data_IF_076933305175
#
_entry.id   IF_076933305175
#
_cell.length_a   1.000
_cell.length_b   1.000
_cell.length_c   1.000
_cell.angle_alpha   90.00
_cell.angle_beta   90.00
_cell.angle_gamma   90.00
#
_symmetry.space_group_name_H-M   'P 1'
#
loop_
_entity.id
_entity.type
_entity.pdbx_description
1 polymer ?
#
# COMPACT_ATOMS: atom_id res chain seq x y z
N UNK A 1 -18.98 10.02 -62.05
CA UNK A 1 -18.79 10.83 -61.02
C UNK A 1 -19.47 9.96 -59.50
N UNK A 2 -18.29 9.90 -58.77
CA UNK A 2 -16.92 10.59 -58.16
C UNK A 2 -17.24 11.30 -56.96
N UNK A 3 -16.93 10.37 -55.89
CA UNK A 3 -16.50 11.08 -54.39
C UNK A 3 -18.02 10.11 -53.08
N UNK A 4 -17.63 9.96 -51.90
CA UNK A 4 -16.38 9.34 -51.51
C UNK A 4 -16.89 9.33 -50.22
N UNK A 5 -15.79 7.85 -49.96
CA UNK A 5 -16.22 7.37 -48.52
C UNK A 5 -14.44 7.10 -47.85
N UNK A 6 -14.63 7.58 -47.26
CA UNK A 6 -13.46 7.90 -46.14
C UNK A 6 -13.56 6.87 -45.26
N UNK A 7 -12.30 5.82 -45.65
CA UNK A 7 -12.07 5.08 -44.14
C UNK A 7 -10.63 5.19 -44.30
N UNK A 8 -10.58 6.24 -43.32
CA UNK A 8 -9.42 6.28 -42.43
C UNK A 8 -9.97 5.40 -41.16
N UNK A 9 -8.57 4.51 -41.59
CA UNK A 9 -8.34 3.78 -40.38
C UNK A 9 -6.71 3.38 -40.68
N UNK A 10 -5.64 4.24 -40.36
CA UNK A 10 -4.27 4.16 -40.49
C UNK A 10 -3.89 3.65 -39.65
N UNK A 11 -4.19 2.09 -39.09
CA UNK A 11 -3.55 1.70 -37.82
C UNK A 11 -3.14 0.51 -38.09
N UNK A 12 -1.72 0.83 -37.29
CA UNK A 12 -0.58 -0.54 -38.74
C UNK A 12 -1.53 -2.08 -37.96
N UNK A 13 -1.55 -2.45 -39.29
CA UNK A 13 -1.41 -4.03 -39.30
C UNK A 13 -1.15 -5.02 -38.45
N UNK A 14 -1.64 -5.88 -37.53
CA UNK A 14 -0.95 -6.94 -36.57
C UNK A 14 0.26 -7.59 -37.40
N UNK A 15 1.27 -8.02 -37.23
CA UNK A 15 2.58 -9.17 -37.72
C UNK A 15 1.51 -10.16 -37.88
N UNK A 16 1.52 -11.30 -39.27
CA UNK A 16 0.95 -12.47 -39.70
C UNK A 16 1.14 -13.19 -38.43
N UNK A 17 2.43 -13.11 -37.69
CA UNK A 17 2.46 -14.30 -36.69
C UNK A 17 1.64 -14.96 -35.29
N UNK A 18 0.47 -13.52 -35.06
CA UNK A 18 -0.35 -13.67 -34.05
C UNK A 18 -1.69 -14.07 -34.77
N UNK A 19 -1.58 -14.31 -36.17
CA UNK A 19 -3.44 -15.09 -36.40
C UNK A 19 -3.37 -16.45 -35.64
N UNK A 20 -3.71 -16.82 -34.66
CA UNK A 20 -3.98 -18.14 -34.38
C UNK A 20 -5.52 -18.62 -35.11
N UNK A 21 -5.24 -18.96 -36.03
CA UNK A 21 -6.61 -19.87 -36.86
C UNK A 21 -7.83 -19.96 -36.14
N UNK A 22 -8.71 -19.24 -35.38
CA UNK A 22 -9.90 -20.12 -34.78
C UNK A 22 -10.58 -18.99 -34.09
N UNK A 23 -10.50 -18.60 -33.85
CA UNK A 23 -11.81 -17.64 -32.89
C UNK A 23 -12.46 -16.85 -33.58
N UNK A 24 -13.85 -16.69 -34.09
CA UNK A 24 -14.96 -16.07 -34.50
C UNK A 24 -14.95 -14.95 -33.22
N UNK A 25 -15.44 -13.71 -33.46
CA UNK A 25 -15.54 -12.41 -32.74
C UNK A 25 -16.50 -12.47 -31.75
N UNK A 26 -16.57 -12.20 -30.75
CA UNK A 26 -17.48 -12.11 -29.22
C UNK A 26 -16.46 -10.65 -28.91
N UNK A 27 -17.70 -9.78 -28.92
CA UNK A 27 -17.72 -8.39 -28.69
C UNK A 27 -18.01 -8.24 -27.18
N UNK A 28 -16.75 -8.29 -26.40
CA UNK A 28 -16.69 -7.54 -25.25
C UNK A 28 -15.97 -6.77 -24.64
N UNK A 29 -15.86 -6.10 -25.02
CA UNK A 29 -14.21 -4.83 -24.07
C UNK A 29 -15.23 -4.26 -23.40
N UNK A 30 -14.58 -5.19 -21.79
CA UNK A 30 -14.39 -4.27 -20.76
C UNK A 30 -13.14 -3.84 -20.45
N UNK A 31 -13.06 -2.74 -20.04
CA UNK A 31 -11.64 -2.13 -19.56
C UNK A 31 -11.03 -2.47 -18.44
N UNK A 32 -10.20 -3.36 -18.09
CA UNK A 32 -9.36 -3.78 -17.41
C UNK A 32 -8.50 -2.49 -16.80
N UNK A 33 -8.75 -1.81 -16.68
CA UNK A 33 -7.86 -0.54 -16.02
C UNK A 33 -7.79 -0.82 -14.40
N UNK A 34 -6.38 -0.74 -14.16
CA UNK A 34 -5.95 -0.68 -12.67
C UNK A 34 -6.81 -1.81 -11.69
N UNK A 35 -6.32 -2.79 -11.53
CA UNK A 35 -5.69 -3.38 -10.32
C UNK A 35 -5.06 -2.99 -9.14
N UNK A 36 -5.77 -1.24 -8.93
CA UNK A 36 -5.91 -1.12 -7.37
C UNK A 36 -6.45 -2.20 -6.52
N UNK A 37 -5.93 -2.75 -6.22
CA UNK A 37 -6.09 -3.92 -5.00
C UNK A 37 -5.96 -3.19 -3.90
N UNK A 38 -6.35 -2.56 -3.68
CA UNK A 38 -7.47 -1.75 -2.29
C UNK A 38 -7.49 -3.36 -1.49
N UNK A 39 -6.50 -3.87 -0.81
CA UNK A 39 -6.38 -5.02 0.45
C UNK A 39 -6.92 -4.11 1.70
N UNK A 40 -8.00 -3.70 1.84
CA UNK A 40 -8.83 -3.59 2.71
C UNK A 40 -9.18 -4.84 3.73
N UNK A 41 -8.13 -5.66 4.31
CA UNK A 41 -7.93 -6.28 4.64
C UNK A 41 -8.13 -6.62 5.97
N UNK A 42 -8.85 -5.59 6.80
CA UNK A 42 -9.07 -5.57 8.35
C UNK A 42 -9.60 -7.16 8.30
N UNK A 43 -8.99 -8.22 8.38
CA UNK A 43 -9.54 -9.48 8.76
C UNK A 43 -9.02 -9.58 10.27
N UNK A 44 -9.74 -8.85 11.44
CA UNK A 44 -10.05 -8.96 12.87
C UNK A 44 -9.88 -10.92 12.77
N UNK A 45 -9.06 -11.23 12.93
CA UNK A 45 -9.06 -12.97 13.31
C UNK A 45 -8.90 -12.72 15.26
N UNK A 46 -9.88 -12.73 15.85
CA UNK A 46 -10.59 -12.69 17.11
C UNK A 46 -10.53 -14.03 17.75
N UNK A 47 -9.18 -14.96 17.37
CA UNK A 47 -8.57 -15.68 17.96
C UNK A 47 -7.27 -15.33 18.81
N UNK A 48 -7.57 -14.39 20.09
CA UNK A 48 -6.67 -13.99 20.73
C UNK A 48 -6.54 -14.67 21.92
N UNK A 49 -5.07 -15.49 21.46
CA UNK A 49 -4.24 -16.07 22.52
C UNK A 49 -3.76 -14.74 23.55
N UNK A 50 -3.91 -14.99 24.90
CA UNK A 50 -3.23 -14.13 25.58
C UNK A 50 -1.61 -14.14 25.48
N UNK A 51 -1.16 -14.51 24.55
CA UNK A 51 0.22 -14.68 23.89
C UNK A 51 0.96 -13.84 22.65
N UNK A 52 -0.18 -13.02 22.28
CA UNK A 52 -0.41 -12.39 21.13
C UNK A 52 0.19 -10.79 21.12
N UNK A 53 0.96 -9.98 20.45
CA UNK A 53 1.44 -8.58 20.43
C UNK A 53 1.05 -7.70 18.91
N UNK A 54 0.70 -6.70 18.75
CA UNK A 54 0.56 -5.99 17.76
C UNK A 54 1.88 -5.25 17.55
N UNK A 55 2.06 -5.89 15.97
CA UNK A 55 3.45 -5.40 15.41
C UNK A 55 3.28 -4.65 14.28
N UNK A 56 4.13 -3.81 14.03
CA UNK A 56 4.32 -2.85 12.37
C UNK A 56 5.40 -3.47 11.51
N UNK A 57 5.08 -3.94 10.85
CA UNK A 57 6.36 -4.52 9.49
C UNK A 57 7.32 -3.05 8.78
N UNK A 58 8.73 -3.28 9.28
CA UNK A 58 9.17 -2.02 8.51
C UNK A 58 9.86 -1.81 6.72
N UNK A 59 10.29 -1.17 6.84
CA UNK A 59 9.88 -0.70 5.09
C UNK A 59 11.08 -1.75 4.46
N UNK A 60 10.42 -1.80 3.59
CA UNK A 60 11.61 -3.26 2.19
C UNK A 60 11.22 -4.37 2.65
N UNK A 61 9.95 -4.69 3.78
CA UNK A 61 10.20 -5.63 4.13
C UNK A 61 8.58 -6.64 4.31
N UNK A 62 8.49 -7.75 3.92
CA UNK A 62 7.41 -8.49 3.82
C UNK A 62 7.79 -9.80 4.98
N UNK A 63 6.64 -9.97 5.48
CA UNK A 63 6.09 -11.17 6.40
C UNK A 63 4.96 -12.15 6.27
N UNK A 64 5.43 -13.24 6.25
CA UNK A 64 4.14 -14.38 5.66
C UNK A 64 3.95 -14.80 7.31
N UNK A 65 2.75 -14.94 7.39
CA UNK A 65 2.20 -15.18 8.79
C UNK A 65 0.54 -15.81 8.67
N UNK A 66 0.36 -16.95 9.16
CA UNK A 66 -1.15 -17.62 8.83
C UNK A 66 -1.27 -17.91 7.76
N UNK A 67 -0.78 -17.94 6.29
CA UNK A 67 -0.93 -18.27 5.15
C UNK A 67 -1.20 -16.86 4.49
N UNK A 68 -1.29 -15.53 5.24
CA UNK A 68 -1.39 -14.11 4.58
C UNK A 68 -0.16 -13.38 4.74
N UNK A 69 0.09 -13.00 3.45
CA UNK A 69 1.42 -11.71 3.09
C UNK A 69 1.50 -10.37 3.27
N UNK A 70 2.08 -10.13 4.34
CA UNK A 70 1.79 -8.53 5.07
C UNK A 70 3.22 -7.58 3.92
N UNK A 71 2.55 -6.70 3.72
CA UNK A 71 3.33 -5.88 3.51
C UNK A 71 4.14 -4.35 4.21
N UNK A 72 5.28 -3.87 3.59
CA UNK A 72 5.89 -2.96 4.60
C UNK A 72 4.84 -1.95 5.10
N UNK A 73 4.81 -1.41 6.02
CA UNK A 73 4.20 -0.51 6.84
C UNK A 73 2.85 -1.29 7.18
N UNK A 74 2.56 -2.30 7.26
CA UNK A 74 1.04 -3.09 7.75
C UNK A 74 1.19 -3.21 9.22
N UNK A 75 0.35 -3.33 10.16
CA UNK A 75 0.36 -3.50 11.28
C UNK A 75 -0.43 -5.45 11.52
N UNK A 76 0.46 -6.34 11.88
CA UNK A 76 -0.11 -7.26 11.74
C UNK A 76 0.31 -8.02 13.51
N UNK A 77 -0.95 -8.91 14.07
CA UNK A 77 -0.80 -9.28 15.25
C UNK A 77 0.11 -11.12 15.04
N UNK A 78 0.78 -11.09 16.39
CA UNK A 78 2.22 -12.31 16.28
C UNK A 78 2.17 -12.57 17.55
N UNK A 79 2.50 -13.85 17.35
CA UNK A 79 2.96 -14.57 18.91
C UNK A 79 4.63 -13.69 19.28
N UNK A 80 4.15 -13.47 21.36
CA UNK A 80 5.42 -12.77 21.47
C UNK A 80 6.46 -13.61 21.07
N UNK A 81 6.96 -14.97 20.91
CA UNK A 81 7.99 -15.25 20.53
C UNK A 81 8.34 -14.92 19.15
N UNK A 82 7.49 -14.98 18.38
CA UNK A 82 7.73 -14.39 16.92
C UNK A 82 7.98 -12.93 16.86
N UNK A 83 7.06 -12.59 17.44
CA UNK A 83 7.19 -10.83 17.24
C UNK A 83 8.61 -10.56 17.91
N UNK A 84 9.27 -11.33 18.78
CA UNK A 84 10.70 -10.95 19.92
C UNK A 84 11.35 -11.59 18.34
N UNK A 85 11.64 -12.31 18.05
CA UNK A 85 13.01 -12.89 16.73
C UNK A 85 12.45 -11.83 15.53
N UNK A 86 11.54 -11.45 14.97
CA UNK A 86 11.00 -10.69 13.93
C UNK A 86 11.63 -9.01 13.95
N UNK A 87 11.57 -8.56 15.46
CA UNK A 87 11.57 -7.44 15.90
C UNK A 87 13.32 -7.82 16.00
N UNK A 88 14.10 -8.66 16.47
CA UNK A 88 15.65 -8.19 16.75
C UNK A 88 16.53 -8.86 15.34
N UNK A 89 15.87 -10.06 14.14
CA UNK A 89 16.04 -9.21 12.89
C UNK A 89 15.61 -8.24 12.12
N UNK A 90 15.26 -7.14 12.78
CA UNK A 90 15.08 -6.20 12.00
C UNK A 90 13.65 -5.97 11.26
N UNK A 91 13.16 -6.88 11.22
CA UNK A 91 11.78 -6.90 9.82
C UNK A 91 10.49 -6.58 10.70
N UNK A 92 9.79 -6.49 11.79
CA UNK A 92 8.99 -5.88 12.66
C UNK A 92 9.36 -5.33 13.59
N UNK A 93 8.19 -4.01 14.02
CA UNK A 93 8.73 -3.33 14.91
C UNK A 93 7.55 -3.05 15.81
N UNK A 94 7.69 -2.97 17.65
CA UNK A 94 7.02 -2.56 18.42
C UNK A 94 6.24 -1.62 18.19
N UNK A 95 5.00 -1.47 17.99
CA UNK A 95 4.24 -0.16 17.82
C UNK A 95 4.37 1.05 19.26
N UNK A 96 4.47 0.82 20.27
CA UNK A 96 4.46 1.37 21.21
C UNK A 96 5.76 1.80 21.20
N UNK A 97 7.06 0.96 21.00
CA UNK A 97 8.28 1.22 21.01
C UNK A 97 8.74 2.72 20.04
N UNK A 98 7.81 1.71 18.79
CA UNK A 98 8.15 3.05 17.56
C UNK A 98 7.48 4.34 18.36
N UNK A 99 5.95 4.44 18.66
CA UNK A 99 5.76 6.01 19.08
C UNK A 99 6.37 6.78 20.20
N UNK A 100 7.39 5.66 21.22
CA UNK A 100 7.74 6.40 22.27
C UNK A 100 9.10 7.07 21.66
N UNK A 101 9.50 6.16 20.37
CA UNK A 101 10.71 6.91 20.13
C UNK A 101 10.74 7.87 19.10
N UNK A 102 9.19 7.69 18.29
CA UNK A 102 8.86 9.22 17.83
C UNK A 102 9.12 10.18 18.38
N UNK A 103 8.37 10.07 19.99
CA UNK A 103 8.43 11.21 21.17
C UNK A 103 9.22 11.73 21.52
N UNK A 104 10.41 10.47 21.63
CA UNK A 104 11.79 11.38 22.25
C UNK A 104 12.55 11.72 20.83
N UNK A 105 12.31 11.11 19.67
CA UNK A 105 13.19 12.24 18.38
C UNK A 105 13.05 13.61 17.87
N UNK A 106 11.47 13.28 17.76
CA UNK A 106 10.95 14.62 17.37
C UNK A 106 10.47 15.65 18.45
N UNK A 107 10.42 15.12 19.58
CA UNK A 107 9.94 16.12 21.09
C UNK A 107 8.54 16.79 20.38
N UNK A 108 8.29 17.33 21.63
CA UNK A 108 7.04 18.42 22.07
C UNK A 108 7.67 19.36 20.71
N UNK A 109 7.04 19.86 19.73
CA UNK A 109 7.23 20.76 18.86
C UNK A 109 6.31 21.70 19.42
N UNK A 110 6.28 22.53 20.05
CA UNK A 110 6.02 23.60 20.55
C UNK A 110 6.32 25.02 19.71
N UNK A 111 5.40 24.73 18.89
CA UNK A 111 5.24 26.42 18.30
C UNK A 111 4.78 27.65 18.49
N UNK A 112 5.73 28.71 19.31
CA UNK A 112 4.84 29.70 20.00
C UNK A 112 4.23 30.68 19.09
N UNK A 113 3.04 30.86 18.37
CA UNK A 113 2.42 31.64 17.54
C UNK A 113 2.51 33.17 18.09
N UNK A 114 3.76 33.95 18.22
CA UNK A 114 4.19 34.83 18.87
C UNK A 114 3.47 36.48 18.32
N UNK A 115 2.13 36.66 18.07
CA UNK A 115 1.42 37.85 17.74
C UNK A 115 1.50 39.09 18.68
N UNK A 116 2.79 39.24 19.35
CA UNK A 116 2.75 40.13 20.44
C UNK A 116 3.10 41.68 19.75
N UNK A 117 2.20 42.41 19.22
CA UNK A 117 2.89 43.98 18.69
C UNK A 117 2.90 44.72 20.74
N UNK A 118 4.10 44.49 20.89
CA UNK A 118 4.39 45.39 21.73
C UNK A 118 4.82 47.22 21.18
N UNK A 119 3.74 47.76 21.27
CA UNK A 119 3.94 49.35 20.40
C UNK A 119 3.93 50.20 22.26
N UNK A 120 5.20 50.55 21.96
CA UNK A 120 5.90 51.78 22.76
C UNK A 120 4.77 52.80 22.84
N UNK A 121 4.84 53.44 23.36
CA UNK A 121 3.93 54.76 23.36
C UNK A 121 5.05 55.53 24.53
N UNK A 122 5.60 56.72 24.26
CA UNK A 122 6.21 57.16 25.04
C UNK A 122 5.50 58.77 26.05
#
# INVERSE_FOLDING_TARGET
MAKKQETENELGGLPPELIVDGQKPVSQIETVEEDSTASDTDKQNDDQGEDEVIVVVLKGQTVKHDGKEYKEFVQLTLSKEDAKRLIELGVVADVNKLRQQALIQHGPTVTVSDGVKISHEA
#
